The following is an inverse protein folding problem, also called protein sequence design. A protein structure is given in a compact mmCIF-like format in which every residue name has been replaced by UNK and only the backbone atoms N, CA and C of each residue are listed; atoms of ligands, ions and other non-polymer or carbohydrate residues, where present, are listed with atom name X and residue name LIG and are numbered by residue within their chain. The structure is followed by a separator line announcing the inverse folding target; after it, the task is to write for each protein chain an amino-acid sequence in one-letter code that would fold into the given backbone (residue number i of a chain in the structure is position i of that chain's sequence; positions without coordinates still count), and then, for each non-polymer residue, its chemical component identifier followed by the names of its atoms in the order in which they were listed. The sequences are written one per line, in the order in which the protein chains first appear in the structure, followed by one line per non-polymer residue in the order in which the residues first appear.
data_IF_428455371124
#
_entry.id   IF_428455371124
#
_cell.length_a   1.000
_cell.length_b   1.000
_cell.length_c   1.000
_cell.angle_alpha   90.00
_cell.angle_beta   90.00
_cell.angle_gamma   90.00
#
_symmetry.space_group_name_H-M   'P 1'
#
loop_
_entity.id
_entity.type
_entity.pdbx_description
1 polymer ?
#
# COMPACT_ATOMS: atom_id res chain seq x y z
N UNK A 1 15.35 4.63 15.71
CA UNK A 1 16.08 5.20 15.13
C UNK A 1 14.15 5.22 14.07
N UNK A 2 13.65 6.47 14.22
CA UNK A 2 12.58 6.50 13.13
C UNK A 2 12.77 6.58 11.86
N UNK A 3 11.92 5.56 10.85
CA UNK A 3 12.16 5.57 9.62
C UNK A 3 12.03 6.89 8.81
N UNK A 4 12.50 7.32 7.59
CA UNK A 4 12.68 8.61 7.00
C UNK A 4 11.42 8.24 6.18
N UNK A 5 10.66 7.42 6.17
CA UNK A 5 9.45 7.72 5.40
C UNK A 5 8.09 8.18 6.55
N UNK A 6 8.60 7.96 7.42
CA UNK A 6 7.94 8.82 8.85
C UNK A 6 8.27 10.22 8.85
N UNK A 7 9.74 10.80 9.39
CA UNK A 7 10.73 11.53 9.70
C UNK A 7 10.52 12.90 8.81
N UNK A 8 10.75 12.03 7.28
CA UNK A 8 10.46 12.94 6.30
C UNK A 8 9.15 13.23 5.35
N UNK A 9 7.88 12.46 5.81
CA UNK A 9 6.32 13.08 5.65
C UNK A 9 6.29 14.14 5.27
N UNK A 10 5.33 14.20 4.48
CA UNK A 10 4.72 15.77 4.07
C UNK A 10 4.17 16.19 5.34
N UNK A 11 3.90 17.29 5.93
CA UNK A 11 2.97 17.86 6.92
C UNK A 11 1.82 19.09 6.55
N UNK A 12 3.13 19.44 5.28
CA UNK A 12 1.84 21.16 4.39
C UNK A 12 1.49 20.23 3.11
N UNK A 13 0.19 20.59 2.93
CA UNK A 13 -0.43 20.40 1.07
C UNK A 13 1.05 21.05 -0.16
N UNK A 14 1.50 21.80 0.66
CA UNK A 14 2.62 22.72 -0.42
C UNK A 14 3.56 21.39 -0.51
N UNK A 15 3.70 20.42 0.09
CA UNK A 15 5.18 19.76 0.08
C UNK A 15 4.91 18.60 -0.43
N UNK A 16 3.54 18.71 -0.77
CA UNK A 16 3.10 17.10 -1.70
C UNK A 16 3.22 17.39 -3.23
N UNK A 17 3.82 16.33 -3.76
CA UNK A 17 4.57 16.06 -4.74
C UNK A 17 3.15 15.87 -6.13
N UNK A 18 1.76 16.27 -5.78
CA UNK A 18 1.50 16.40 -7.34
C UNK A 18 0.91 17.89 -7.49
N UNK A 19 0.14 17.78 -8.55
CA UNK A 19 -0.47 19.22 -9.67
C UNK A 19 -0.78 20.03 -8.28
N UNK A 20 -0.14 21.20 -8.40
CA UNK A 20 -0.98 22.68 -8.11
C UNK A 20 -3.03 22.12 -7.81
N UNK A 21 -3.38 22.02 -8.75
CA UNK A 21 -4.60 21.69 -8.89
C UNK A 21 -5.44 20.60 -7.85
N UNK A 22 -4.68 19.63 -7.76
CA UNK A 22 -4.68 18.15 -6.81
C UNK A 22 -4.54 18.89 -5.24
N UNK A 23 -3.34 19.93 -5.06
CA UNK A 23 -2.94 20.51 -3.91
C UNK A 23 -4.29 21.81 -3.25
N UNK A 24 -4.76 22.37 -4.17
CA UNK A 24 -5.97 23.28 -4.36
C UNK A 24 -7.01 22.64 -4.69
N UNK A 25 -7.05 20.92 -4.71
CA UNK A 25 -8.52 20.71 -4.57
C UNK A 25 -9.00 20.10 -2.48
N UNK A 26 -7.50 19.79 -2.34
CA UNK A 26 -7.39 19.36 -1.05
C UNK A 26 -7.63 20.28 0.01
N UNK A 27 -7.29 20.86 0.00
CA UNK A 27 -6.83 22.57 0.07
C UNK A 27 -8.50 22.88 0.72
N UNK A 28 -9.25 22.99 -0.56
CA UNK A 28 -10.88 23.42 -0.67
C UNK A 28 -11.61 22.74 0.52
N UNK A 29 -11.26 20.93 0.00
CA UNK A 29 -12.24 19.78 0.49
C UNK A 29 -12.12 20.71 1.77
N UNK A 30 -10.76 20.05 2.75
CA UNK A 30 -10.81 20.65 3.99
C UNK A 30 -10.67 21.94 4.21
N UNK A 31 -10.97 23.07 4.09
CA UNK A 31 -11.28 24.22 4.63
C UNK A 31 -12.60 24.49 4.31
N UNK A 32 -13.39 23.95 3.50
CA UNK A 32 -14.57 24.86 3.60
C UNK A 32 -15.11 24.15 4.59
N UNK A 33 -16.64 24.83 4.79
CA UNK A 33 -17.92 24.87 5.74
C UNK A 33 -18.62 23.12 5.37
N UNK A 34 -18.35 22.79 4.57
CA UNK A 34 -19.21 21.20 4.54
C UNK A 34 -18.07 20.14 3.72
N UNK A 35 -17.22 20.11 4.49
CA UNK A 35 -16.10 19.15 4.16
C UNK A 35 -16.65 17.79 3.39
N UNK A 36 -16.59 17.38 2.11
CA UNK A 36 -16.80 15.96 1.45
C UNK A 36 -16.28 15.18 2.21
N UNK A 37 -17.52 13.53 1.88
CA UNK A 37 -16.35 12.80 1.68
C UNK A 37 -15.51 11.89 0.68
N UNK A 38 -14.30 11.41 0.91
CA UNK A 38 -13.06 11.56 -0.32
C UNK A 38 -12.64 10.07 -0.24
N UNK A 39 -12.40 10.18 -1.35
CA UNK A 39 -11.74 8.95 -2.12
C UNK A 39 -10.45 9.24 -2.35
N UNK A 40 -9.40 8.92 -2.05
CA UNK A 40 -8.10 8.78 -2.47
C UNK A 40 -7.68 7.57 -3.42
N UNK A 41 -7.60 7.69 -4.59
CA UNK A 41 -7.23 6.80 -5.57
C UNK A 41 -5.97 6.60 -5.98
N UNK A 42 -5.38 5.55 -6.20
CA UNK A 42 -4.14 5.83 -7.23
C UNK A 42 -2.98 4.35 -6.58
N UNK A 43 -1.79 4.05 -7.29
CA UNK A 43 -1.09 3.00 -6.87
C UNK A 43 -0.51 3.10 -5.71
N UNK A 44 -0.22 2.08 -5.24
CA UNK A 44 1.06 1.74 -3.95
C UNK A 44 2.26 2.71 -3.66
N UNK A 45 2.28 3.23 -2.65
CA UNK A 45 3.20 4.18 -2.57
C UNK A 45 3.18 5.53 -3.34
N UNK A 46 2.23 5.87 -3.64
CA UNK A 46 1.63 7.54 -4.03
C UNK A 46 1.87 8.38 -2.72
N UNK A 47 1.71 7.91 -1.99
CA UNK A 47 1.06 8.88 -0.63
C UNK A 47 -0.28 8.78 -0.08
N UNK A 48 -1.18 8.08 -0.72
CA UNK A 48 -2.71 7.98 -0.40
C UNK A 48 -2.78 7.90 1.25
N UNK A 49 -1.73 7.59 1.82
CA UNK A 49 -1.77 7.45 3.71
C UNK A 49 -1.39 8.95 4.00
N UNK A 50 -0.08 9.21 3.30
CA UNK A 50 -0.18 10.82 3.47
C UNK A 50 -0.69 12.21 3.90
N UNK A 51 -1.36 12.10 2.74
CA UNK A 51 -2.54 12.88 2.26
C UNK A 51 -3.95 13.19 3.69
N UNK A 52 -4.21 11.66 3.74
CA UNK A 52 -5.29 11.27 4.67
C UNK A 52 -4.95 11.48 5.89
N UNK A 53 -3.69 11.57 6.71
CA UNK A 53 -3.13 12.07 7.54
C UNK A 53 -3.10 13.48 7.92
N UNK A 54 -3.13 14.36 6.73
CA UNK A 54 -3.11 15.79 6.71
C UNK A 54 -4.25 16.36 6.82
N UNK A 55 -5.24 15.81 5.97
CA UNK A 55 -6.65 15.84 5.73
C UNK A 55 -7.26 15.42 7.16
N UNK A 56 -6.88 14.94 7.64
CA UNK A 56 -7.60 14.30 9.10
C UNK A 56 -6.95 15.13 9.94
N UNK A 57 -5.59 16.06 10.07
CA UNK A 57 -5.26 16.91 11.25
C UNK A 57 -5.65 18.39 10.64
N UNK A 58 -6.26 18.64 9.23
CA UNK A 58 -6.83 19.51 9.08
C UNK A 58 -8.22 19.82 9.39
N UNK A 59 -8.78 19.33 9.36
CA UNK A 59 -10.34 18.81 9.75
C UNK A 59 -10.76 18.81 11.39
N UNK A 60 -9.60 18.06 12.38
CA UNK A 60 -9.90 17.93 13.37
C UNK A 60 -9.20 18.62 14.34
N UNK A 61 -8.48 19.00 13.40
CA UNK A 61 -7.22 19.79 14.42
C UNK A 61 -5.77 19.27 15.57
N UNK A 62 -5.38 19.57 16.66
CA UNK A 62 -4.38 19.01 16.87
C UNK A 62 -4.56 17.31 17.56
N UNK A 63 -5.65 17.39 18.16
CA UNK A 63 -6.07 15.95 18.71
C UNK A 63 -6.73 14.84 17.28
N UNK A 64 -6.20 15.55 16.27
CA UNK A 64 -7.28 14.32 15.23
C UNK A 64 -6.72 13.12 15.09
N UNK A 65 -6.03 12.52 16.25
CA UNK A 65 -5.09 11.05 16.05
C UNK A 65 -6.65 10.14 16.63
N UNK A 66 -6.62 11.22 17.92
CA UNK A 66 -7.64 10.42 19.15
C UNK A 66 -8.91 10.03 18.01
N UNK A 67 -9.29 11.08 17.32
CA UNK A 67 -10.97 11.24 16.76
C UNK A 67 -10.66 10.53 15.32
N UNK A 68 -9.62 9.64 14.59
CA UNK A 68 -8.98 9.20 13.53
C UNK A 68 -9.10 7.71 13.73
N UNK A 69 -10.41 6.80 13.00
CA UNK A 69 -10.42 5.50 13.07
C UNK A 69 -9.99 4.94 11.98
N UNK A 70 -8.86 4.14 11.71
CA UNK A 70 -8.99 3.73 10.93
C UNK A 70 -9.16 1.85 10.86
N UNK A 71 -9.76 1.59 9.62
CA UNK A 71 -9.78 0.03 9.32
C UNK A 71 -9.35 -0.57 8.00
N UNK A 72 -8.32 -1.34 8.22
CA UNK A 72 -8.12 -1.74 6.67
C UNK A 72 -8.94 -3.04 6.29
N UNK A 73 -9.73 -3.01 5.29
CA UNK A 73 -10.91 -3.69 4.18
C UNK A 73 -10.16 -4.84 4.18
N UNK A 74 -8.81 -4.88 3.68
CA UNK A 74 -8.18 -6.46 3.19
C UNK A 74 -7.90 -6.77 4.39
N UNK A 75 -7.41 -6.61 4.86
CA UNK A 75 -7.44 -7.55 6.52
C UNK A 75 -9.05 -7.99 6.90
N UNK A 76 -9.53 -7.37 6.63
CA UNK A 76 -11.29 -7.48 7.32
C UNK A 76 -11.73 -8.57 6.55
N UNK A 77 -11.06 -8.40 5.42
CA UNK A 77 -11.84 -9.06 4.49
C UNK A 77 -11.41 -11.01 4.95
N UNK A 78 -10.11 -10.83 4.82
CA UNK A 78 -9.56 -12.37 5.93
C UNK A 78 -10.14 -12.85 7.27
N UNK A 79 -11.17 -12.31 7.96
CA UNK A 79 -11.58 -12.51 9.21
C UNK A 79 -12.83 -13.19 9.23
N UNK A 80 -13.04 -14.19 10.17
CA UNK A 80 -14.21 -14.61 10.31
C UNK A 80 -15.55 -13.41 10.87
N UNK A 81 -16.18 -13.43 10.61
CA UNK A 81 -17.56 -12.86 11.17
C UNK A 81 -17.23 -11.45 11.02
N UNK A 82 -16.44 -10.88 9.73
CA UNK A 82 -16.12 -9.41 9.18
C UNK A 82 -17.11 -8.62 9.17
N UNK A 83 -18.49 -8.91 9.01
CA UNK A 83 -19.68 -8.19 8.94
C UNK A 83 -19.83 -7.65 10.41
N UNK A 84 -19.85 -7.91 11.47
CA UNK A 84 -20.24 -7.86 12.62
C UNK A 84 -19.04 -6.95 13.67
N UNK A 85 -17.76 -7.39 12.78
CA UNK A 85 -16.77 -6.55 13.45
C UNK A 85 -16.72 -5.28 12.73
N UNK A 86 -16.89 -5.16 11.33
CA UNK A 86 -17.44 -3.56 10.83
C UNK A 86 -18.82 -3.10 10.79
N UNK A 87 -19.63 -3.79 11.52
CA UNK A 87 -20.56 -2.59 11.93
C UNK A 87 -20.46 -2.16 13.76
N UNK A 88 -19.48 -2.99 14.42
CA UNK A 88 -19.27 -2.54 15.84
C UNK A 88 -18.39 -1.48 15.23
N UNK A 89 -17.22 -1.55 13.92
CA UNK A 89 -16.42 -0.30 13.76
C UNK A 89 -16.85 0.90 13.47
N UNK A 90 -17.56 0.65 12.80
CA UNK A 90 -18.46 2.40 12.15
C UNK A 90 -19.95 2.34 13.43
N UNK A 91 -20.40 1.78 14.07
CA UNK A 91 -21.34 2.15 15.09
C UNK A 91 -20.84 1.31 16.42
N UNK A 92 -20.20 1.80 16.88
CA UNK A 92 -19.45 1.61 18.46
C UNK A 92 -20.92 1.46 19.34
N UNK A 93 -21.37 -0.03 20.08
CA UNK A 93 -21.84 -0.03 20.23
C UNK A 93 -21.98 0.66 21.86
N UNK A 94 -22.61 1.65 22.59
CA UNK A 94 -22.48 2.50 23.71
C UNK A 94 -22.74 1.45 25.02
N UNK A 95 -20.81 1.40 25.82
CA UNK A 95 -21.27 0.72 27.14
C UNK A 95 -19.90 -0.34 27.03
N UNK A 96 -19.40 -0.93 26.41
CA UNK A 96 -18.67 -1.95 26.72
C UNK A 96 -17.21 -0.58 26.02
N UNK A 97 -16.24 -1.08 27.19
CA UNK A 97 -15.25 -0.85 27.40
C UNK A 97 -13.52 -1.79 26.41
N UNK A 98 -14.69 -2.76 25.49
CA UNK A 98 -14.03 -3.35 24.64
C UNK A 98 -13.58 -2.99 23.13
N UNK A 99 -12.39 -1.89 23.38
CA UNK A 99 -11.97 -1.51 21.92
C UNK A 99 -11.47 -2.20 20.76
N UNK A 100 -11.95 -3.88 21.17
CA UNK A 100 -11.35 -5.09 20.12
C UNK A 100 -12.04 -4.35 19.03
N UNK A 101 -11.47 -3.70 17.81
CA UNK A 101 -11.99 -3.51 16.78
C UNK A 101 -12.11 -1.95 16.27
N UNK A 102 -11.82 -1.08 17.46
CA UNK A 102 -11.12 0.63 16.91
C UNK A 102 -10.05 0.70 17.30
N UNK A 103 -9.02 0.52 16.11
CA UNK A 103 -7.80 1.15 15.48
C UNK A 103 -7.67 2.75 15.56
N UNK A 104 -7.80 3.48 16.87
CA UNK A 104 -7.11 4.54 16.98
C UNK A 104 -5.93 4.73 16.76
N UNK A 105 -5.64 5.91 16.00
CA UNK A 105 -4.00 6.00 15.47
C UNK A 105 -3.31 6.25 16.78
N UNK A 106 -3.82 6.65 18.04
CA UNK A 106 -3.48 6.46 19.35
C UNK A 106 -2.71 5.12 19.64
N UNK A 107 -3.17 3.98 19.41
CA UNK A 107 -3.04 2.63 19.84
C UNK A 107 -1.74 2.39 18.95
N UNK A 108 -1.32 2.79 17.67
CA UNK A 108 -0.13 2.45 17.44
C UNK A 108 1.21 3.71 18.07
N UNK A 109 0.70 4.96 18.82
CA UNK A 109 2.12 6.12 19.44
C UNK A 109 1.75 5.70 20.40
N UNK A 110 2.40 5.56 21.22
CA UNK A 110 2.52 5.19 22.70
C UNK A 110 2.27 5.87 23.61
N UNK A 111 1.00 6.17 24.02
CA UNK A 111 -0.02 7.40 24.66
C UNK A 111 0.36 8.10 25.36
N UNK A 112 2.00 8.30 25.85
CA UNK A 112 2.25 9.52 26.63
C UNK A 112 3.39 10.13 26.13
N UNK A 113 3.82 9.92 24.87
CA UNK A 113 4.39 11.00 24.54
C UNK A 113 3.54 12.08 23.89
N UNK A 114 4.17 13.39 24.69
CA UNK A 114 3.51 14.66 24.24
C UNK A 114 3.90 14.49 22.94
N UNK A 115 3.14 15.39 22.09
CA UNK A 115 2.67 15.16 20.60
C UNK A 115 4.08 16.48 20.44
N UNK A 116 5.35 15.94 20.24
CA UNK A 116 6.21 16.92 20.25
C UNK A 116 6.53 17.51 19.08
N UNK A 117 5.88 19.13 19.16
CA UNK A 117 5.74 19.52 17.42
C UNK A 117 4.90 18.98 16.78
N UNK A 118 4.07 19.44 16.78
CA UNK A 118 2.08 19.52 15.82
C UNK A 118 3.29 20.33 14.80
N UNK A 119 3.39 20.56 13.15
CA UNK A 119 3.75 20.81 12.20
C UNK A 119 2.61 21.90 12.39
N UNK A 120 1.38 22.43 12.99
CA UNK A 120 0.72 23.33 12.30
C UNK A 120 -0.34 22.73 11.36
N UNK A 121 -1.42 23.39 10.72
CA UNK A 121 -2.31 23.01 9.81
C UNK A 121 -2.22 23.20 8.81
N UNK A 122 -1.74 21.68 7.94
CA UNK A 122 -1.72 21.22 6.58
C UNK A 122 -1.70 22.93 5.39
N UNK A 123 -2.80 23.40 5.51
CA UNK A 123 -3.66 24.50 4.65
C UNK A 123 -2.54 25.70 4.66
N UNK A 124 -1.91 25.86 5.91
CA UNK A 124 -1.31 26.68 6.73
C UNK A 124 -2.30 28.02 7.56
N UNK A 125 -3.55 27.53 7.60
CA UNK A 125 -4.47 28.13 8.37
C UNK A 125 -5.32 27.26 8.90
N UNK A 126 -5.62 27.75 10.36
CA UNK A 126 -6.08 27.16 11.43
C UNK A 126 -7.78 26.91 10.89
N UNK A 127 -8.34 25.89 10.76
CA UNK A 127 -10.30 25.59 10.36
C UNK A 127 -10.89 25.32 11.31
N UNK A 128 -9.94 24.81 12.58
CA UNK A 128 -11.01 24.33 13.77
C UNK A 128 -11.74 25.66 14.75
N UNK A 129 -11.23 26.54 15.06
CA UNK A 129 -11.82 27.31 15.74
C UNK A 129 -12.12 28.35 14.71
N UNK A 130 -12.74 28.42 13.82
CA UNK A 130 -13.92 29.47 13.67
C UNK A 130 -15.28 29.37 13.63
N UNK A 131 -15.97 29.49 15.16
CA UNK A 131 -16.80 28.86 15.55
C UNK A 131 -17.90 30.07 14.77
N UNK A 132 -17.40 30.75 13.89
CA UNK A 132 -18.84 31.99 13.25
C UNK A 132 -19.55 31.66 12.08
N UNK A 133 -19.32 30.53 11.62
CA UNK A 133 -19.56 31.19 9.83
C UNK A 133 -20.19 29.59 9.41
N UNK A 134 -21.29 29.30 10.24
CA UNK A 134 -21.84 27.62 9.51
C UNK A 134 -21.08 26.86 9.27
N UNK A 135 -20.05 26.45 9.74
CA UNK A 135 -19.12 24.90 9.23
C UNK A 135 -19.69 23.98 10.25
N UNK A 136 -19.91 23.05 9.61
CA UNK A 136 -20.14 21.45 10.02
C UNK A 136 -18.68 21.17 11.26
N UNK A 137 -19.39 21.53 12.48
CA UNK A 137 -18.51 20.19 13.57
C UNK A 137 -18.09 19.15 13.33
N UNK A 138 -17.24 18.77 12.87
CA UNK A 138 -16.73 17.25 12.66
C UNK A 138 -16.37 16.57 13.90
N UNK A 139 -16.62 16.06 14.78
CA UNK A 139 -16.71 14.86 15.49
C UNK A 139 -15.45 13.88 15.64
N UNK A 140 -15.55 13.13 14.23
CA UNK A 140 -14.15 12.36 13.77
C UNK A 140 -14.26 11.67 12.38
N UNK A 141 -13.12 11.05 12.37
CA UNK A 141 -13.02 11.15 10.40
C UNK A 141 -12.62 9.52 10.69
N UNK A 142 -13.51 8.64 10.07
CA UNK A 142 -13.43 7.40 9.77
C UNK A 142 -12.51 7.04 8.45
N UNK A 143 -11.47 6.37 8.77
CA UNK A 143 -10.87 5.59 7.19
C UNK A 143 -10.54 4.19 6.98
N UNK A 144 -10.92 4.45 5.64
CA UNK A 144 -11.10 2.91 5.15
C UNK A 144 -10.67 2.37 4.39
N UNK A 145 -8.94 2.01 4.50
CA UNK A 145 -8.25 1.23 3.74
C UNK A 145 -8.43 0.54 2.59
N UNK A 146 -8.17 0.23 1.65
CA UNK A 146 -7.94 -0.40 0.71
C UNK A 146 -9.38 -1.36 0.54
N UNK A 147 -10.20 -0.14 0.04
CA UNK A 147 -11.65 0.07 0.39
C UNK A 147 -12.23 -0.95 -0.78
N UNK A 148 -11.86 -1.61 -1.88
CA UNK A 148 -11.81 -2.40 -3.03
C UNK A 148 -11.77 -4.08 -2.55
N UNK A 149 -11.48 -3.89 -1.18
CA UNK A 149 -11.93 -5.73 -0.72
C UNK A 149 -13.41 -5.52 0.18
N UNK A 150 -13.35 -4.30 0.11
CA UNK A 150 -15.39 -4.53 1.60
C UNK A 150 -16.13 -5.54 0.71
N UNK A 151 -16.22 -5.63 -0.76
CA UNK A 151 -17.33 -6.51 -0.95
C UNK A 151 -18.47 -5.58 -1.42
N UNK A 152 -19.51 -6.42 -1.81
CA UNK A 152 -21.04 -5.55 -2.25
C UNK A 152 -22.17 -5.07 -1.07
N UNK A 153 -21.84 -6.19 0.39
CA UNK A 153 -22.47 -6.02 1.14
C UNK A 153 -22.34 -4.88 2.20
N UNK A 154 -20.99 -4.77 2.40
CA UNK A 154 -20.30 -3.75 3.42
C UNK A 154 -20.31 -2.30 2.86
N UNK A 155 -20.14 -2.32 1.47
CA UNK A 155 -20.28 -1.19 0.55
C UNK A 155 -21.62 -0.54 0.65
N UNK A 156 -22.79 -1.47 0.37
CA UNK A 156 -24.34 -1.06 0.72
C UNK A 156 -24.44 -0.47 1.86
N UNK A 157 -24.07 -1.37 3.48
CA UNK A 157 -24.23 -0.85 4.50
C UNK A 157 -23.59 0.67 4.90
N UNK A 158 -21.80 0.71 4.20
CA UNK A 158 -21.40 2.09 4.40
C UNK A 158 -22.12 3.61 3.78
N UNK A 159 -22.99 3.32 2.18
CA UNK A 159 -24.25 4.36 2.13
C UNK A 159 -25.14 4.75 2.70
N UNK A 160 -25.83 4.29 3.91
CA UNK A 160 -26.62 4.01 4.59
C UNK A 160 -25.70 5.05 5.14
N UNK A 161 -24.70 4.60 6.27
CA UNK A 161 -23.96 5.31 7.20
C UNK A 161 -23.93 6.62 6.31
N UNK A 162 -23.19 7.26 5.78
CA UNK A 162 -22.84 8.03 4.78
C UNK A 162 -23.90 9.14 5.17
N UNK A 163 -25.28 8.49 4.61
CA UNK A 163 -26.02 9.68 4.62
C UNK A 163 -26.85 9.96 6.36
N UNK A 164 -26.50 8.92 7.09
CA UNK A 164 -27.03 8.92 8.56
C UNK A 164 -26.11 10.05 9.70
N UNK A 165 -24.93 10.06 9.12
CA UNK A 165 -23.67 10.39 10.06
C UNK A 165 -23.07 11.83 9.16
N UNK A 166 -23.65 11.90 8.30
CA UNK A 166 -23.20 13.33 7.34
C UNK A 166 -22.87 14.62 8.02
N UNK A 167 -23.57 14.95 9.16
CA UNK A 167 -23.68 15.77 10.02
C UNK A 167 -22.03 15.87 11.23
N UNK A 168 -21.98 14.98 11.35
CA UNK A 168 -20.93 14.68 12.71
C UNK A 168 -19.46 14.02 11.78
N UNK A 169 -19.88 13.35 10.91
CA UNK A 169 -18.49 12.41 10.23
C UNK A 169 -18.09 12.10 9.43
N UNK A 170 -16.76 12.12 8.79
CA UNK A 170 -16.75 11.77 7.33
C UNK A 170 -15.56 10.80 7.29
N UNK A 171 -15.91 10.30 5.91
CA UNK A 171 -15.28 9.23 5.69
C UNK A 171 -14.27 8.94 4.50
N UNK A 172 -13.19 8.83 4.64
CA UNK A 172 -12.10 9.09 3.71
C UNK A 172 -11.78 7.56 3.07
N UNK A 173 -11.94 7.41 2.10
CA UNK A 173 -11.46 5.83 1.58
C UNK A 173 -10.03 5.99 0.57
N UNK A 174 -9.28 4.83 0.92
CA UNK A 174 -8.30 4.46 0.30
C UNK A 174 -8.46 3.49 -1.12
N UNK A 175 -7.67 3.65 -2.03
CA UNK A 175 -8.02 2.36 -2.67
C UNK A 175 -7.01 2.27 -4.12
N UNK A 176 -6.90 1.30 -4.50
CA UNK A 176 -5.67 1.03 -5.68
C UNK A 176 -6.75 1.02 -7.03
N UNK A 177 -7.83 0.52 -7.00
CA UNK A 177 -8.63 0.32 -7.93
C UNK A 177 -10.66 0.68 -7.59
N UNK A 178 -10.78 1.65 -8.03
CA UNK A 178 -11.37 2.93 -7.95
C UNK A 178 -13.18 1.88 -8.31
N UNK A 179 -12.88 1.49 -9.56
CA UNK A 179 -13.75 0.45 -10.56
C UNK A 179 -14.35 -0.57 -8.99
N UNK A 180 -13.63 -0.93 -7.99
CA UNK A 180 -14.46 -2.00 -7.51
C UNK A 180 -15.07 -1.42 -6.87
N UNK A 181 -15.52 -0.18 -6.15
CA UNK A 181 -16.66 0.62 -5.40
C UNK A 181 -17.54 0.77 -6.29
N UNK A 182 -19.22 0.16 -5.42
CA UNK A 182 -20.52 0.49 -5.64
C UNK A 182 -20.50 1.92 -6.50
N UNK A 183 -21.38 2.31 -7.51
CA UNK A 183 -21.64 3.51 -8.48
C UNK A 183 -21.81 4.80 -6.96
N UNK A 184 -22.62 3.82 -6.32
CA UNK A 184 -23.73 5.19 -5.12
C UNK A 184 -22.47 4.92 -3.74
N UNK A 185 -21.30 4.54 -3.95
CA UNK A 185 -20.52 4.86 -3.05
C UNK A 185 -19.64 6.32 -3.65
N UNK A 186 -19.05 5.62 -5.00
CA UNK A 186 -18.76 6.67 -6.00
C UNK A 186 -19.55 7.89 -5.88
N UNK A 187 -20.91 7.97 -6.42
CA UNK A 187 -21.22 9.31 -6.79
C UNK A 187 -21.67 10.12 -5.20
N UNK A 188 -21.15 9.59 -3.72
CA UNK A 188 -21.26 10.38 -2.84
C UNK A 188 -19.63 10.87 -2.25
N UNK A 189 -18.93 10.80 -2.89
CA UNK A 189 -17.79 11.10 -2.13
C UNK A 189 -16.58 11.83 -3.66
N UNK A 190 -15.66 12.85 -2.66
CA UNK A 190 -14.89 13.66 -3.67
C UNK A 190 -13.49 12.83 -4.47
N UNK A 191 -14.03 12.60 -5.18
CA UNK A 191 -12.43 11.57 -5.69
C UNK A 191 -11.31 12.16 -6.20
N UNK A 192 -10.24 12.14 -5.57
CA UNK A 192 -8.84 12.48 -5.44
C UNK A 192 -8.28 11.51 -6.03
N UNK A 193 -7.86 11.06 -7.30
CA UNK A 193 -6.55 10.05 -8.14
C UNK A 193 -5.41 10.95 -7.79
N UNK A 194 -4.53 9.97 -7.66
CA UNK A 194 -2.99 10.36 -7.21
C UNK A 194 -2.51 9.23 -8.43
N UNK A 195 -1.35 9.76 -9.19
CA UNK A 195 -0.96 9.17 -10.63
C UNK A 195 0.47 8.45 -9.69
N UNK A 196 1.23 7.63 -10.06
CA UNK A 196 2.42 7.81 -9.95
C UNK A 196 3.30 9.16 -10.40
N UNK A 197 4.50 8.90 -9.55
CA UNK A 197 5.42 10.48 -9.81
C UNK A 197 6.49 10.19 -10.99
N UNK A 198 6.32 10.91 -11.77
CA UNK A 198 7.75 11.19 -12.59
C UNK A 198 8.90 10.90 -12.09
N UNK A 199 9.68 10.74 -13.32
CA UNK A 199 11.31 10.48 -12.30
C UNK A 199 11.92 11.63 -11.78
N UNK A 200 11.79 12.54 -12.58
CA UNK A 200 12.30 14.42 -12.49
C UNK A 200 12.01 14.63 -10.89
N UNK A 201 10.60 14.25 -10.52
CA UNK A 201 10.13 14.82 -9.04
C UNK A 201 10.45 13.97 -7.86
N UNK A 202 10.80 12.42 -8.65
CA UNK A 202 11.80 11.67 -7.28
C UNK A 202 13.13 11.89 -6.92
N UNK A 203 13.23 12.48 -8.21
CA UNK A 203 15.09 12.48 -7.93
C UNK A 203 15.35 14.04 -7.13
N UNK A 204 14.43 15.00 -7.58
CA UNK A 204 14.27 16.29 -7.17
C UNK A 204 14.01 16.15 -5.26
N UNK A 205 13.33 15.08 -5.04
CA UNK A 205 12.79 14.76 -3.50
C UNK A 205 14.31 13.85 -2.85
N UNK A 206 14.42 12.75 -3.70
CA UNK A 206 15.46 12.00 -3.25
C UNK A 206 16.94 13.29 -2.95
N UNK A 207 17.06 14.15 -3.75
CA UNK A 207 18.34 14.99 -3.79
C UNK A 207 18.42 16.35 -2.13
N UNK A 208 17.23 16.29 -2.01
CA UNK A 208 16.57 17.03 -1.22
C UNK A 208 16.76 15.83 0.35
N UNK A 209 16.32 14.92 0.05
CA UNK A 209 16.52 14.42 1.64
C UNK A 209 17.98 13.85 1.74
N UNK A 210 18.89 13.68 0.29
CA UNK A 210 20.18 13.34 1.16
C UNK A 210 20.87 14.39 1.21
N UNK A 211 20.56 15.83 0.80
CA UNK A 211 21.08 17.20 1.15
C UNK A 211 20.61 17.06 2.83
N UNK A 212 19.70 16.52 3.46
CA UNK A 212 19.38 17.12 4.81
C UNK A 212 19.78 16.03 5.85
N UNK A 213 20.13 14.37 5.21
CA UNK A 213 21.16 13.95 5.88
C UNK A 213 22.37 13.63 6.08
N UNK A 214 22.94 14.80 5.03
CA UNK A 214 24.20 14.96 4.78
C UNK A 214 24.90 13.68 3.66
N UNK A 215 24.10 13.34 3.37
CA UNK A 215 24.86 12.39 2.55
C UNK A 215 25.33 12.75 1.04
N UNK A 216 26.37 12.22 0.44
CA UNK A 216 26.79 12.38 -0.75
C UNK A 216 26.84 11.18 -1.98
N UNK A 217 25.65 10.95 -2.33
CA UNK A 217 25.42 9.98 -3.41
C UNK A 217 26.29 10.36 -4.82
N UNK A 218 27.08 9.22 -5.36
CA UNK A 218 27.89 9.18 -6.31
C UNK A 218 27.30 9.63 -7.54
N UNK A 219 27.41 10.28 -8.64
CA UNK A 219 26.87 11.16 -9.81
C UNK A 219 25.91 9.89 -10.91
N UNK A 220 24.74 10.27 -10.76
CA UNK A 220 23.50 9.25 -11.27
C UNK A 220 23.09 8.28 -10.28
N UNK A 221 23.83 7.52 -8.96
CA UNK A 221 23.24 7.21 -8.11
C UNK A 221 21.46 7.31 -7.89
N UNK A 222 20.94 8.60 -7.42
CA UNK A 222 19.42 9.50 -7.31
C UNK A 222 18.48 9.08 -8.59
N UNK A 223 19.53 8.93 -9.90
CA UNK A 223 18.45 8.94 -10.99
C UNK A 223 18.48 7.82 -10.77
N UNK A 224 19.27 6.45 -10.84
CA UNK A 224 18.68 4.81 -10.80
C UNK A 224 18.23 4.83 -10.05
N UNK A 225 18.12 5.44 -8.64
CA UNK A 225 17.27 4.71 -7.28
C UNK A 225 15.71 5.34 -7.73
N UNK A 226 15.76 6.75 -8.77
CA UNK A 226 14.34 7.21 -9.11
C UNK A 226 13.76 6.37 -10.31
N UNK A 227 14.58 5.83 -11.24
CA UNK A 227 14.35 4.73 -12.74
C UNK A 227 13.64 3.20 -12.02
N UNK A 228 14.31 2.78 -11.18
CA UNK A 228 13.79 1.50 -10.20
C UNK A 228 12.52 1.30 -9.42
N UNK A 229 12.58 3.17 -8.80
CA UNK A 229 11.34 2.88 -8.11
C UNK A 229 9.93 2.88 -8.95
N UNK A 230 10.11 3.14 -10.48
CA UNK A 230 8.41 3.26 -11.17
C UNK A 230 7.65 4.08 -10.96
N UNK A 231 8.20 5.43 -9.82
CA UNK A 231 6.80 6.56 -9.70
C UNK A 231 6.71 5.93 -8.28
N UNK A 232 7.34 5.36 -7.64
CA UNK A 232 6.71 4.64 -6.02
C UNK A 232 7.09 5.68 -5.06
N UNK A 233 7.02 6.77 -4.80
CA UNK A 233 8.35 7.47 -3.95
C UNK A 233 8.78 7.11 -2.48
N UNK A 234 7.09 6.00 -2.22
CA UNK A 234 7.92 5.34 -0.88
C UNK A 234 9.36 4.30 -1.23
N UNK A 235 8.92 3.68 -2.08
CA UNK A 235 10.61 2.44 -2.79
C UNK A 235 11.48 3.34 -3.03
N UNK A 236 11.36 4.59 -3.62
CA UNK A 236 12.00 5.42 -3.48
C UNK A 236 13.17 5.92 -2.27
N UNK A 237 12.33 6.51 -1.57
CA UNK A 237 13.01 7.11 0.37
C UNK A 237 13.78 5.60 0.20
N UNK A 238 12.76 4.54 0.73
CA UNK A 238 13.16 3.26 1.18
C UNK A 238 14.83 2.64 0.83
N UNK A 239 14.61 3.12 -0.95
CA UNK A 239 15.87 2.72 -1.20
C UNK A 239 17.09 3.45 -0.84
N UNK A 240 17.08 4.86 -0.52
CA UNK A 240 18.37 5.58 -0.52
C UNK A 240 18.55 5.64 1.35
N UNK A 241 17.27 5.61 1.73
CA UNK A 241 17.24 5.10 3.50
C UNK A 241 18.84 3.89 3.66
N UNK A 242 18.07 3.13 3.07
CA UNK A 242 19.22 1.29 2.94
C UNK A 242 20.20 1.75 2.36
N UNK A 243 20.58 2.43 1.58
CA UNK A 243 21.70 2.55 0.76
C UNK A 243 22.87 3.74 1.95
N UNK A 244 22.31 4.74 2.28
CA UNK A 244 22.43 5.60 3.26
C UNK A 244 22.90 5.42 4.85
N UNK A 245 22.45 4.22 5.18
CA UNK A 245 22.43 3.51 6.31
C UNK A 245 23.51 1.97 5.86
N UNK A 246 23.69 1.49 4.90
CA UNK A 246 24.60 1.23 4.63
C UNK A 246 26.45 1.80 3.88
N UNK A 247 26.53 2.90 3.50
CA UNK A 247 27.46 3.70 3.00
C UNK A 247 27.59 2.88 1.84
N UNK A 248 26.37 2.94 1.47
CA UNK A 248 26.53 1.76 -0.47
C UNK A 248 26.34 3.23 -1.29
N UNK A 249 26.06 4.21 -0.78
CA UNK A 249 25.64 5.35 -2.20
C UNK A 249 27.09 5.88 -2.88
N UNK A 250 28.17 5.17 -2.69
CA UNK A 250 29.44 5.71 -3.32
C UNK A 250 29.51 5.60 -4.11
N UNK A 251 29.10 3.84 -5.41
CA UNK A 251 28.83 3.33 -6.36
C UNK A 251 27.76 2.81 -7.18
N UNK A 252 27.42 3.13 -7.91
CA UNK A 252 26.28 2.95 -8.74
C UNK A 252 26.29 1.37 -8.43
N UNK A 253 27.21 0.35 -9.34
CA UNK A 253 27.12 -1.02 -8.89
C UNK A 253 26.37 -1.61 -7.85
N UNK A 254 26.76 -0.83 -6.14
CA UNK A 254 25.70 -1.37 -5.41
C UNK A 254 24.34 -1.63 -5.40
N UNK A 255 23.71 -0.19 -5.94
CA UNK A 255 22.50 -0.59 -6.33
C UNK A 255 21.58 -1.33 -7.55
N UNK A 256 22.72 -1.66 -8.05
CA UNK A 256 22.31 -2.95 -8.93
C UNK A 256 22.84 -4.43 -8.67
N UNK A 257 23.54 -4.36 -7.37
CA UNK A 257 23.54 -5.68 -6.84
C UNK A 257 22.40 -5.56 -5.53
N UNK A 258 22.26 -4.66 -5.39
CA UNK A 258 20.88 -4.82 -4.10
C UNK A 258 19.53 -4.98 -4.90
N UNK A 259 19.39 -4.59 -5.84
CA UNK A 259 17.83 -4.75 -6.93
C UNK A 259 18.10 -5.84 -7.76
N UNK A 260 19.41 -6.19 -8.12
CA UNK A 260 19.20 -7.74 -8.36
C UNK A 260 19.14 -9.17 -7.67
N UNK A 261 20.07 -8.56 -6.47
CA UNK A 261 20.40 -9.38 -5.82
C UNK A 261 19.25 -10.34 -5.21
N UNK A 262 18.10 -9.56 -5.39
CA UNK A 262 16.87 -9.82 -3.95
C UNK A 262 15.60 -10.22 -4.86
N UNK A 263 15.42 -9.74 -6.10
CA UNK A 263 13.80 -10.02 -6.54
C UNK A 263 13.52 -10.37 -7.52
N UNK A 264 14.01 -10.26 -8.96
CA UNK A 264 13.33 -10.34 -10.01
C UNK A 264 14.35 -11.91 -10.22
N UNK A 265 15.44 -11.94 -9.94
CA UNK A 265 16.28 -13.34 -10.68
C UNK A 265 15.54 -14.70 -9.65
N UNK A 266 15.23 -14.40 -8.52
CA UNK A 266 14.90 -15.58 -7.54
C UNK A 266 12.67 -16.12 -7.80
N UNK A 267 12.22 -14.86 -8.41
CA UNK A 267 11.16 -15.53 -9.05
C UNK A 267 11.03 -15.25 -10.69
N UNK A 268 12.49 -15.25 -11.16
CA UNK A 268 12.61 -16.17 -12.36
C UNK A 268 12.47 -17.76 -12.52
N UNK A 269 13.26 -17.58 -11.52
CA UNK A 269 14.07 -18.74 -10.95
C UNK A 269 12.64 -19.92 -10.51
N UNK A 270 11.57 -19.06 -10.11
CA UNK A 270 10.32 -20.04 -9.73
C UNK A 270 10.00 -20.60 -10.84
N UNK A 271 9.66 -19.34 -12.30
CA UNK A 271 9.06 -19.96 -13.21
C UNK A 271 9.80 -20.58 -13.83
N UNK A 272 11.15 -20.63 -14.12
CA UNK A 272 12.02 -21.49 -14.46
C UNK A 272 11.83 -23.15 -14.19
N UNK A 273 11.78 -23.62 -12.84
CA UNK A 273 11.73 -24.62 -12.40
C UNK A 273 10.05 -24.92 -12.39
N UNK A 274 9.06 -24.83 -12.73
CA UNK A 274 8.21 -24.49 -12.98
C UNK A 274 8.18 -25.54 -14.36
N UNK A 275 8.59 -24.40 -15.26
CA UNK A 275 8.67 -24.75 -16.74
C UNK A 275 9.43 -26.23 -16.85
N UNK A 276 10.52 -26.52 -16.08
CA UNK A 276 11.09 -27.50 -15.78
C UNK A 276 10.30 -29.09 -15.27
N UNK A 277 9.00 -28.53 -14.94
CA UNK A 277 8.33 -29.73 -14.48
C UNK A 277 8.59 -29.98 -12.81
N UNK A 278 9.41 -29.12 -11.59
CA UNK A 278 10.15 -29.07 -10.79
C UNK A 278 9.18 -28.42 -9.84
N UNK A 279 7.71 -28.55 -9.55
CA UNK A 279 6.79 -27.67 -8.92
C UNK A 279 7.28 -28.01 -7.45
N UNK A 280 6.76 -29.59 -7.15
CA UNK A 280 7.59 -29.78 -5.92
C UNK A 280 8.39 -30.85 -5.57
N UNK A 281 9.50 -30.35 -5.52
CA UNK A 281 11.18 -31.57 -5.32
C UNK A 281 11.28 -31.32 -4.26
N UNK A 282 10.60 -32.79 -3.55
CA UNK A 282 11.08 -33.38 -2.25
C UNK A 282 12.52 -33.81 -2.19
N UNK A 283 13.27 -33.60 -1.42
CA UNK A 283 14.45 -33.79 -0.96
C UNK A 283 14.68 -33.87 0.32
N UNK A 284 15.92 -34.68 0.96
CA UNK A 284 15.94 -35.41 2.16
C UNK A 284 17.50 -34.56 2.20
N UNK A 285 17.24 -33.49 3.45
CA UNK A 285 18.36 -32.69 3.73
C UNK A 285 18.70 -33.20 5.21
N UNK A 286 20.33 -32.99 6.14
CA UNK A 286 20.90 -33.00 7.14
C UNK A 286 20.72 -31.63 7.74
N UNK A 287 19.94 -31.42 8.98
CA UNK A 287 19.71 -29.69 9.50
C UNK A 287 19.71 -30.62 11.04
N UNK A 288 20.71 -30.00 11.52
CA UNK A 288 21.38 -30.12 13.29
C UNK A 288 21.05 -31.85 13.38
N UNK A 289 22.03 -32.38 12.54
CA UNK A 289 22.02 -33.62 12.43
C UNK A 289 21.13 -35.22 12.66
N UNK A 290 19.61 -34.36 12.10
CA UNK A 290 18.15 -34.68 11.47
C UNK A 290 18.44 -34.74 10.15
N UNK A 291 17.61 -35.95 9.80
CA UNK A 291 17.34 -36.05 7.93
C UNK A 291 15.69 -35.00 8.51
N UNK A 292 15.48 -34.26 7.82
CA UNK A 292 14.55 -33.14 7.34
C UNK A 292 14.05 -33.23 5.87
N UNK A 293 13.16 -33.77 5.96
CA UNK A 293 12.37 -33.75 4.18
C UNK A 293 12.18 -32.04 4.05
N UNK A 294 12.48 -31.22 3.17
CA UNK A 294 12.61 -30.14 2.68
C UNK A 294 11.95 -30.07 1.49
N UNK A 295 10.70 -29.41 0.99
CA UNK A 295 10.19 -28.92 -0.01
C UNK A 295 11.54 -27.84 -1.06
N UNK A 296 12.01 -28.31 -2.45
CA UNK A 296 12.56 -27.69 -3.41
C UNK A 296 11.66 -27.69 -3.99
N UNK A 297 12.41 -27.13 -5.16
CA UNK A 297 11.43 -26.68 -6.93
C UNK A 297 10.76 -25.32 -6.72
N UNK A 298 9.89 -25.49 -7.42
CA UNK A 298 8.97 -23.89 -7.63
C UNK A 298 8.80 -23.39 -6.30
N UNK A 299 7.48 -24.76 -5.35
CA UNK A 299 7.49 -24.34 -4.24
C UNK A 299 8.35 -23.83 -3.00
N UNK A 300 9.36 -24.53 -3.21
CA UNK A 300 10.42 -23.66 -1.89
C UNK A 300 10.74 -22.90 -2.58
N UNK A 301 10.80 -22.53 -3.52
CA UNK A 301 11.08 -20.87 -3.49
C UNK A 301 10.35 -20.28 -3.45
N UNK A 302 8.82 -20.44 -4.06
CA UNK A 302 7.93 -20.07 -3.79
C UNK A 302 7.92 -19.54 -2.05
N UNK A 303 7.79 -20.35 -0.96
CA UNK A 303 7.51 -20.19 0.12
C UNK A 303 8.90 -19.58 0.90
N UNK A 304 9.80 -19.72 0.67
CA UNK A 304 11.64 -18.28 0.66
C UNK A 304 10.55 -17.07 0.08
N UNK A 305 10.48 -16.72 -0.96
CA UNK A 305 9.57 -15.38 -1.34
C UNK A 305 8.59 -14.92 -0.15
N UNK A 306 8.01 -15.84 0.06
CA UNK A 306 6.32 -15.19 0.86
C UNK A 306 6.86 -15.28 2.07
N UNK A 307 7.65 -16.44 2.99
CA UNK A 307 7.65 -15.97 4.34
C UNK A 307 9.24 -15.39 4.72
N UNK A 308 10.41 -15.22 3.89
CA UNK A 308 11.47 -14.77 4.44
C UNK A 308 11.64 -13.15 3.67
N UNK A 309 10.75 -12.70 2.61
CA UNK A 309 10.81 -11.97 1.97
C UNK A 309 9.77 -10.96 2.36
N UNK A 310 8.73 -11.36 2.75
CA UNK A 310 7.38 -10.70 3.02
C UNK A 310 6.89 -10.28 1.45
N UNK A 311 6.81 -11.30 0.59
CA UNK A 311 6.16 -11.28 -0.96
C UNK A 311 4.73 -11.63 -0.70
N UNK A 312 3.57 -10.67 -1.27
CA UNK A 312 2.27 -10.91 -1.10
C UNK A 312 2.56 -11.55 -2.21
N UNK A 313 1.17 -12.39 -2.49
CA UNK A 313 1.02 -13.25 -3.80
C UNK A 313 0.72 -12.07 -4.89
N UNK A 314 0.28 -10.99 -4.51
CA UNK A 314 -0.14 -9.75 -5.61
C UNK A 314 0.61 -9.28 -6.23
N UNK A 315 2.18 -8.98 -5.62
CA UNK A 315 4.05 -8.77 -5.91
C UNK A 315 3.93 -10.19 -6.67
N UNK A 316 3.80 -10.91 -6.20
CA UNK A 316 4.58 -12.59 -7.16
C UNK A 316 3.69 -12.37 -8.86
N UNK A 317 2.41 -12.32 -8.58
CA UNK A 317 1.68 -12.39 -9.43
C UNK A 317 2.17 -11.10 -10.87
N UNK A 318 1.80 -9.74 -10.56
CA UNK A 318 2.85 -8.61 -11.09
C UNK A 318 4.37 -8.72 -11.64
N UNK A 319 4.89 -9.60 -10.74
CA UNK A 319 6.23 -9.78 -11.19
C UNK A 319 6.68 -11.21 -11.89
N UNK A 320 5.47 -12.28 -12.05
CA UNK A 320 5.55 -12.68 -13.13
C UNK A 320 5.06 -12.09 -14.62
N UNK A 321 3.85 -11.63 -14.02
CA UNK A 321 3.49 -10.87 -15.38
C UNK A 321 4.47 -9.75 -16.48
N UNK A 322 5.26 -9.16 -15.74
CA UNK A 322 6.54 -8.35 -15.95
C UNK A 322 7.44 -9.53 -16.75
N UNK A 323 8.12 -10.42 -16.16
CA UNK A 323 9.21 -11.45 -16.94
C UNK A 323 8.64 -12.08 -17.74
N UNK A 324 6.92 -12.12 -18.40
CA UNK A 324 6.39 -12.50 -19.51
C UNK A 324 6.65 -11.80 -20.52
N UNK A 325 6.11 -10.44 -20.36
CA UNK A 325 6.24 -9.52 -21.26
C UNK A 325 6.69 -8.83 -21.38
N UNK A 326 8.24 -8.39 -20.66
CA UNK A 326 9.18 -7.64 -20.46
C UNK A 326 10.52 -8.78 -21.92
N UNK A 327 9.55 -9.75 -22.26
CA UNK A 327 10.98 -10.75 -23.05
C UNK A 327 12.05 -11.65 -22.27
N UNK A 328 12.40 -11.49 -20.78
CA UNK A 328 13.30 -11.94 -20.42
C UNK A 328 13.02 -13.59 -20.54
N UNK A 329 11.78 -14.20 -20.59
CA UNK A 329 11.74 -15.50 -20.88
C UNK A 329 11.80 -15.86 -22.51
N UNK A 330 12.77 -16.74 -23.00
CA UNK A 330 12.54 -16.95 -23.96
C UNK A 330 11.45 -18.28 -24.66
N UNK A 331 10.25 -18.03 -24.88
CA UNK A 331 9.16 -18.83 -24.85
C UNK A 331 8.92 -18.70 -26.02
N UNK A 332 8.06 -19.38 -27.08
CA UNK A 332 7.29 -19.28 -28.17
C UNK A 332 6.18 -18.69 -28.08
N UNK A 333 5.07 -17.98 -28.76
CA UNK A 333 3.77 -17.45 -28.78
C UNK A 333 3.31 -18.06 -28.42
N UNK A 334 3.26 -19.53 -28.89
CA UNK A 334 1.97 -20.54 -28.30
C UNK A 334 2.03 -20.82 -26.65
N UNK A 335 3.14 -21.27 -25.89
CA UNK A 335 3.07 -21.16 -24.62
C UNK A 335 3.01 -19.97 -23.81
N UNK A 336 3.69 -18.65 -24.27
CA UNK A 336 3.64 -17.12 -23.58
C UNK A 336 1.95 -17.26 -23.40
N UNK A 337 1.47 -17.49 -24.67
CA UNK A 337 -0.09 -17.36 -24.37
C UNK A 337 -0.94 -18.06 -23.54
N UNK A 338 -0.89 -19.18 -23.36
CA UNK A 338 -1.24 -20.26 -22.52
C UNK A 338 -0.54 -19.97 -21.22
N UNK A 339 0.11 -19.83 -21.18
CA UNK A 339 0.53 -19.44 -19.34
C UNK A 339 0.19 -18.20 -19.15
N UNK A 340 -0.05 -16.62 -20.03
CA UNK A 340 -0.77 -15.85 -19.50
C UNK A 340 -2.32 -15.94 -19.17
N UNK A 341 -2.86 -16.72 -20.12
CA UNK A 341 -4.28 -17.13 -19.73
C UNK A 341 -4.50 -17.65 -18.59
N UNK A 342 -3.40 -18.68 -18.50
CA UNK A 342 -3.36 -18.89 -16.74
C UNK A 342 -2.91 -18.42 -15.73
N UNK A 343 -1.91 -17.44 -15.86
CA UNK A 343 -1.67 -16.07 -14.93
C UNK A 343 -2.60 -15.18 -14.52
N UNK A 344 -3.31 -14.83 -15.52
CA UNK A 344 -4.82 -13.84 -15.91
C UNK A 344 -6.13 -14.29 -14.32
N UNK A 345 -6.41 -16.00 -15.01
CA UNK A 345 -6.81 -16.58 -14.04
C UNK A 345 -6.87 -16.95 -13.06
N UNK A 346 -5.25 -17.07 -12.62
CA UNK A 346 -4.31 -16.64 -11.14
C UNK A 346 -4.68 -15.77 -10.49
N UNK A 347 -4.43 -14.49 -11.18
CA UNK A 347 -5.17 -13.05 -10.46
C UNK A 347 -6.11 -13.24 -9.85
N UNK A 348 -6.96 -13.71 -10.61
CA UNK A 348 -8.41 -12.93 -10.43
C UNK A 348 -8.40 -13.85 -8.70
N UNK A 349 -8.30 -15.04 -8.79
CA UNK A 349 -9.01 -16.05 -7.68
C UNK A 349 -7.65 -16.13 -6.52
N UNK A 350 -6.31 -15.38 -6.45
CA UNK A 350 -5.48 -14.75 -5.41
C UNK A 350 -6.14 -13.50 -4.37
N UNK A 351 -7.41 -12.74 -5.00
CA UNK A 351 -7.69 -11.78 -4.97
C UNK A 351 -9.36 -12.02 -4.21
N UNK A 352 -9.41 -13.52 -4.28
CA UNK A 352 -10.66 -14.09 -3.92
C UNK A 352 -10.67 -15.56 -2.88
N UNK A 353 -9.74 -15.54 -2.53
CA UNK A 353 -9.28 -16.58 -1.64
C UNK A 353 -8.94 -15.84 -0.74
N UNK A 354 -9.02 -16.81 0.76
CA UNK A 354 -8.12 -17.05 2.07
C UNK A 354 -7.06 -17.07 1.95
N UNK A 355 -6.50 -18.26 0.86
CA UNK A 355 -5.17 -18.93 1.01
C UNK A 355 -4.71 -18.42 -0.54
N UNK A 356 -4.09 -16.88 -0.52
CA UNK A 356 -3.44 -17.17 -1.92
C UNK A 356 -1.79 -18.31 -2.26
N UNK A 357 -1.60 -19.11 -1.48
CA UNK A 357 -0.24 -19.57 -1.74
C UNK A 357 -1.12 -20.90 -2.32
N UNK A 358 -2.45 -21.29 -2.06
CA UNK A 358 -3.04 -22.32 -3.19
C UNK A 358 -2.84 -22.26 -4.47
N UNK A 359 -3.42 -21.07 -4.70
CA UNK A 359 -3.65 -20.21 -5.99
C UNK A 359 -2.17 -20.06 -6.87
N UNK A 360 -1.26 -19.43 -6.07
CA UNK A 360 0.14 -19.44 -7.34
C UNK A 360 0.72 -21.04 -7.46
N UNK A 361 0.26 -22.02 -6.47
CA UNK A 361 0.75 -23.48 -6.21
C UNK A 361 -0.20 -23.81 -7.53
N UNK A 362 -1.49 -23.77 -8.07
CA UNK A 362 -2.17 -24.31 -9.01
C UNK A 362 -1.59 -23.07 -10.43
N UNK A 363 -1.01 -22.20 -10.47
CA UNK A 363 -0.72 -21.69 -11.68
C UNK A 363 0.37 -22.21 -11.64
N UNK A 364 1.42 -22.28 -10.74
CA UNK A 364 3.13 -23.01 -11.35
C UNK A 364 2.65 -24.63 -11.86
N UNK A 365 1.66 -25.20 -11.40
CA UNK A 365 1.43 -26.50 -12.19
C UNK A 365 0.44 -26.27 -13.48
N UNK A 366 -0.05 -25.37 -13.70
CA UNK A 366 -0.51 -25.38 -15.04
C UNK A 366 0.39 -24.78 -15.98
N UNK A 367 1.69 -24.01 -15.33
CA UNK A 367 2.87 -23.76 -16.48
C UNK A 367 3.45 -25.07 -16.81
N UNK A 368 3.61 -25.82 -15.67
CA UNK A 368 4.60 -27.36 -15.81
C UNK A 368 3.79 -28.17 -16.47
N UNK A 369 2.54 -28.16 -16.46
CA UNK A 369 1.76 -28.78 -17.91
C UNK A 369 1.81 -28.62 -19.04
N UNK A 370 1.90 -27.21 -19.26
CA UNK A 370 1.81 -26.48 -20.84
C UNK A 370 3.20 -26.59 -21.37
N UNK A 371 4.37 -26.36 -20.26
CA UNK A 371 5.86 -27.03 -20.93
C UNK A 371 6.63 -27.65 -20.98
N UNK A 372 5.73 -29.15 -20.56
CA UNK A 372 5.99 -30.38 -20.44
C UNK A 372 5.49 -31.23 -21.75
N UNK A 373 4.33 -30.20 -22.15
CA UNK A 373 3.51 -31.03 -23.10
C UNK A 373 4.25 -30.90 -24.76
#
# INVERSE_FOLDING_TARGET
MTSWLESKAPTKFEQLLVSDAIKDTLSTASTGTNPPHLLLSGPSGVGKTAVMRMLARQLLGPGWQSTTHILNAKDLSRMPGAMKVFEEFIRPSGSSNSLAGLTSLDIFTDSLAEVPNDPGPPSGYETFNNNSDGRIKLSRIIVIEDADYLGNLRQAYLRRMMEQSSLTSRFIFTTTTPSRLIEALRSRVQHVRLSRYGRNIIETRLSEISQQEGLEPARGVIGDIAHVSEGNIRKAIFILELMGKRDLLSNRKNLQNLISSIKVREIQQVLEEAMRGRVHDWRWEKTNGRNVRTLKGAMGLLDQLMEKQNFEAEDIVNQFHKLLTEGRMNLDDELLSKVMISLAKCEVSVFRTSQPRIELERFLLDVAKHSVA
#
